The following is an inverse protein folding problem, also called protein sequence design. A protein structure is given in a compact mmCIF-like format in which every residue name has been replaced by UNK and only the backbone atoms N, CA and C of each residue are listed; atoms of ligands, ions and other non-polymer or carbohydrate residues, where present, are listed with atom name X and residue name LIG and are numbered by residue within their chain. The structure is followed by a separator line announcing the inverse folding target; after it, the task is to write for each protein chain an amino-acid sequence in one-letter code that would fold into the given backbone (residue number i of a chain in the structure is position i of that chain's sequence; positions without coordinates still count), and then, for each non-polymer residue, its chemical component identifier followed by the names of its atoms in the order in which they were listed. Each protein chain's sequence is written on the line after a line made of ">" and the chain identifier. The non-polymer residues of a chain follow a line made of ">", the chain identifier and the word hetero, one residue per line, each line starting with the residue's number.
data_IF_101640616306
#
_entry.id   IF_101640616306
#
_cell.length_a   1.000
_cell.length_b   1.000
_cell.length_c   1.000
_cell.angle_alpha   90.00
_cell.angle_beta   90.00
_cell.angle_gamma   90.00
#
_symmetry.space_group_name_H-M   'P 1'
#
loop_
_entity.id
_entity.type
_entity.pdbx_description
1 polymer ?
#
# COMPACT_ATOMS: atom_id res chain seq x y z
N UNK A 1 -7.13 6.32 16.82
CA UNK A 1 -6.51 6.44 15.88
C UNK A 1 -6.85 4.84 14.90
N UNK A 2 -6.18 3.90 15.43
CA UNK A 2 -6.22 2.58 14.61
C UNK A 2 -7.81 1.85 13.78
N UNK A 3 -8.49 2.60 14.49
CA UNK A 3 -10.59 2.21 13.94
C UNK A 3 -10.47 3.34 13.00
N UNK A 4 -10.20 4.35 13.27
CA UNK A 4 -10.00 5.32 12.38
C UNK A 4 -9.41 5.27 10.74
N UNK A 5 -8.12 4.60 10.48
CA UNK A 5 -7.31 4.09 9.64
C UNK A 5 -7.87 3.54 9.09
N UNK A 6 -8.25 2.26 10.01
CA UNK A 6 -9.04 0.68 9.14
C UNK A 6 -10.76 1.61 8.09
N UNK A 7 -11.13 2.44 9.03
CA UNK A 7 -11.95 2.87 7.87
C UNK A 7 -11.76 3.98 6.84
N UNK A 8 -10.30 4.04 6.93
CA UNK A 8 -9.67 5.07 5.73
C UNK A 8 -9.04 3.86 4.63
N UNK A 9 -9.41 2.66 4.47
CA UNK A 9 -8.73 1.89 4.21
C UNK A 9 -9.38 1.47 2.48
N UNK A 10 -8.67 2.09 1.75
CA UNK A 10 -8.58 1.36 0.41
C UNK A 10 -10.02 2.10 -0.55
N UNK A 11 -10.47 3.31 0.42
CA UNK A 11 -11.44 4.26 0.15
C UNK A 11 -10.70 5.22 -0.54
N UNK A 12 -11.04 5.53 -1.88
CA UNK A 12 -10.06 7.02 -2.88
C UNK A 12 -11.29 8.29 -2.25
N UNK A 13 -10.17 9.06 -1.60
CA UNK A 13 -10.60 11.06 -1.21
C UNK A 13 -9.81 11.25 -2.34
N UNK A 14 -10.76 12.36 -3.48
CA UNK A 14 -10.95 13.99 -3.90
C UNK A 14 -9.87 14.30 -3.31
N UNK A 15 -9.01 14.67 -3.65
CA UNK A 15 -7.83 15.95 -3.66
C UNK A 15 -8.49 17.22 -4.03
N UNK A 16 -9.85 17.60 -4.82
CA UNK A 16 -10.12 18.63 -5.11
C UNK A 16 -10.03 19.40 -6.54
N UNK A 17 -8.38 19.04 -6.59
CA UNK A 17 -7.67 19.44 -7.93
C UNK A 17 -7.58 18.31 -8.78
N UNK A 18 -7.57 18.92 -10.11
CA UNK A 18 -7.01 17.85 -11.03
C UNK A 18 -7.28 16.73 -11.34
N UNK A 19 -8.31 16.21 -10.98
CA UNK A 19 -9.04 15.06 -11.01
C UNK A 19 -8.11 13.68 -10.12
N UNK A 20 -7.22 14.64 -9.00
CA UNK A 20 -6.59 13.90 -8.38
C UNK A 20 -7.43 13.10 -7.07
N UNK A 21 -6.89 12.13 -6.94
CA UNK A 21 -7.59 11.12 -5.30
C UNK A 21 -6.32 10.39 -4.84
N UNK A 22 -6.40 10.31 -3.00
CA UNK A 22 -5.51 9.77 -3.07
C UNK A 22 -6.13 8.51 -2.07
N UNK A 23 -5.22 7.56 -1.74
CA UNK A 23 -5.94 6.02 -1.57
C UNK A 23 -5.12 5.77 0.02
N UNK A 24 -5.75 5.38 1.26
CA UNK A 24 -4.93 4.79 2.44
C UNK A 24 -4.72 2.80 2.04
N UNK A 25 -3.58 2.56 1.61
CA UNK A 25 -3.15 1.06 1.09
C UNK A 25 -3.01 0.98 2.60
N UNK A 26 -2.89 -0.66 2.71
CA UNK A 26 -2.03 -1.36 3.87
C UNK A 26 -2.23 -2.62 2.88
N UNK A 27 -0.51 -3.55 3.50
CA UNK A 27 -1.10 -5.07 3.21
C UNK A 27 -1.44 -5.99 4.14
N UNK A 28 -2.61 -6.29 4.10
CA UNK A 28 -3.30 -7.10 4.81
C UNK A 28 -2.63 -8.77 4.74
N UNK A 29 -1.52 -9.34 5.90
CA UNK A 29 -1.26 -10.37 6.11
C UNK A 29 -2.14 -11.37 6.01
N UNK A 30 -2.46 -12.30 5.48
CA UNK A 30 -3.71 -12.88 5.17
C UNK A 30 -3.66 -14.38 6.86
N UNK A 31 -2.44 -14.20 7.61
CA UNK A 31 -2.30 -14.92 8.46
C UNK A 31 -2.89 -14.61 10.23
N UNK A 32 -3.21 -13.04 10.02
CA UNK A 32 -3.75 -12.39 11.30
C UNK A 32 -5.20 -12.14 11.48
N UNK A 33 -5.28 -12.47 10.68
CA UNK A 33 -7.58 -12.06 11.08
C UNK A 33 -7.82 -13.58 10.06
N UNK A 34 -8.76 -13.82 10.83
CA UNK A 34 -10.07 -14.83 10.99
C UNK A 34 -11.18 -13.46 10.45
N UNK A 35 -11.85 -13.98 9.74
CA UNK A 35 -13.03 -13.63 9.32
C UNK A 35 -12.95 -12.58 7.80
N UNK A 36 -13.48 -12.78 6.84
CA UNK A 36 -14.67 -12.29 5.19
C UNK A 36 -14.17 -12.31 4.21
N UNK A 37 -15.28 -13.43 2.97
CA UNK A 37 -14.39 -13.59 1.75
C UNK A 37 -14.82 -12.16 0.85
N UNK A 38 -15.11 -11.16 1.44
CA UNK A 38 -15.28 -9.64 1.11
C UNK A 38 -13.97 -8.96 0.90
N UNK A 39 -12.98 -9.16 2.38
CA UNK A 39 -11.67 -9.05 2.18
C UNK A 39 -10.58 -9.38 1.37
N UNK A 40 -10.72 -10.89 0.77
CA UNK A 40 -10.22 -11.54 -0.40
C UNK A 40 -9.71 -10.40 -1.69
N UNK A 41 -11.02 -10.03 -2.31
CA UNK A 41 -11.20 -8.96 -3.37
C UNK A 41 -10.10 -7.76 -3.61
N UNK A 42 -10.58 -6.75 -2.11
CA UNK A 42 -9.93 -6.31 -1.84
C UNK A 42 -8.33 -6.18 -1.34
N UNK A 43 -7.98 -7.34 -0.68
CA UNK A 43 -6.43 -7.72 -1.08
C UNK A 43 -5.67 -7.79 -2.03
N UNK A 44 -6.70 -8.22 -3.63
CA UNK A 44 -5.76 -8.27 -5.20
C UNK A 44 -5.50 -6.72 -5.44
N UNK A 45 -6.42 -6.00 -5.08
CA UNK A 45 -6.07 -4.63 -5.73
C UNK A 45 -5.13 -3.77 -4.59
N UNK A 46 -5.23 -3.74 -2.94
CA UNK A 46 -4.23 -3.35 -2.65
C UNK A 46 -3.03 -3.54 -2.84
N UNK A 47 -2.72 -5.29 -3.52
CA UNK A 47 -1.70 -5.96 -3.28
C UNK A 47 -1.31 -5.08 -4.50
N UNK A 48 -1.85 -4.97 -6.32
CA UNK A 48 -1.52 -4.48 -7.09
C UNK A 48 -1.37 -2.66 -6.80
N UNK A 49 -1.60 -1.80 -6.35
CA UNK A 49 -1.62 -0.59 -5.61
C UNK A 49 -0.45 -0.60 -4.92
N UNK A 50 0.42 -0.98 -4.25
CA UNK A 50 1.62 -1.53 -3.43
C UNK A 50 2.86 -1.72 -4.59
N UNK A 51 2.46 -2.57 -5.39
CA UNK A 51 3.14 -2.78 -6.83
C UNK A 51 3.57 -1.83 -7.47
N UNK A 52 2.66 -0.82 -7.40
CA UNK A 52 2.72 0.56 -8.86
C UNK A 52 3.64 1.34 -7.70
N UNK A 53 3.16 1.24 -6.21
CA UNK A 53 3.92 1.92 -5.23
C UNK A 53 5.30 1.91 -5.27
N UNK A 54 5.72 0.59 -5.05
CA UNK A 54 7.02 -0.17 -5.40
C UNK A 54 8.27 0.51 -6.51
N UNK A 55 7.00 0.10 -7.52
CA UNK A 55 7.73 0.64 -9.10
C UNK A 55 7.91 2.21 -8.79
N UNK A 56 6.99 3.03 -8.62
CA UNK A 56 7.53 4.33 -8.25
C UNK A 56 8.69 4.63 -7.13
N UNK A 57 8.82 4.35 -6.62
CA UNK A 57 9.90 4.40 -5.46
C UNK A 57 11.12 4.04 -6.16
N UNK A 58 11.26 2.71 -6.84
CA UNK A 58 12.81 2.80 -7.75
C UNK A 58 12.93 3.23 -8.59
N UNK A 59 11.99 3.71 -9.37
CA UNK A 59 12.20 4.95 -10.13
C UNK A 59 12.44 5.92 -9.40
N UNK A 60 12.42 6.25 -8.39
CA UNK A 60 13.00 7.62 -7.67
C UNK A 60 14.43 7.46 -6.99
N UNK A 61 14.55 6.29 -6.41
CA UNK A 61 15.45 5.95 -5.17
C UNK A 61 15.88 4.39 -5.70
N UNK A 62 17.43 4.24 -5.59
CA UNK A 62 18.15 3.31 -5.83
C UNK A 62 17.29 2.22 -4.39
N UNK A 63 16.99 0.73 -4.44
CA UNK A 63 16.73 0.11 -3.13
C UNK A 63 17.92 -0.15 -2.62
N UNK A 64 17.22 0.09 -0.96
CA UNK A 64 17.79 -0.34 -0.02
C UNK A 64 17.90 -1.42 0.47
N UNK A 65 19.25 -1.88 0.26
CA UNK A 65 19.63 -3.44 0.60
C UNK A 65 19.47 -3.71 2.14
N UNK A 66 19.30 -4.44 2.37
CA UNK A 66 19.74 -5.24 4.08
C UNK A 66 20.83 -6.03 3.80
N UNK A 67 21.87 -5.90 4.79
CA UNK A 67 23.35 -6.63 4.06
C UNK A 67 23.19 -8.07 4.68
N UNK A 68 22.35 -8.72 5.53
CA UNK A 68 22.15 -10.23 5.88
C UNK A 68 21.02 -10.47 4.81
N UNK A 69 20.17 -9.87 5.01
CA UNK A 69 19.07 -10.72 4.07
C UNK A 69 19.07 -10.49 2.44
N UNK A 70 19.96 -9.48 2.15
CA UNK A 70 19.21 -9.02 0.74
C UNK A 70 18.14 -9.00 0.47
N UNK A 71 17.34 -8.24 1.12
CA UNK A 71 15.99 -7.42 0.86
C UNK A 71 16.10 -6.01 0.68
N UNK A 72 14.67 -5.41 -0.20
CA UNK A 72 14.93 -4.39 -0.56
C UNK A 72 13.76 -3.99 0.77
N UNK A 73 14.50 -3.43 1.98
CA UNK A 73 14.15 -2.46 2.68
C UNK A 73 12.82 -1.52 2.45
N UNK A 74 12.63 -0.71 1.18
CA UNK A 74 11.61 -0.11 0.60
C UNK A 74 9.92 -1.14 0.39
N UNK A 75 10.66 -2.18 -0.34
CA UNK A 75 9.33 -3.13 -0.56
C UNK A 75 8.96 -3.85 0.75
N UNK A 76 9.78 -3.96 1.78
CA UNK A 76 9.41 -4.56 3.07
C UNK A 76 8.52 -3.41 4.00
N UNK A 77 8.78 -1.97 3.98
CA UNK A 77 7.99 -0.73 4.12
C UNK A 77 6.42 -0.86 3.38
N UNK A 78 6.78 -0.68 2.14
CA UNK A 78 6.13 -1.01 1.38
C UNK A 78 4.48 -1.60 1.54
N UNK A 79 4.92 -3.14 1.57
CA UNK A 79 4.44 -4.08 2.17
C UNK A 79 3.94 -4.30 3.36
N UNK A 80 4.85 -3.56 4.27
CA UNK A 80 4.31 -3.61 5.89
C UNK A 80 4.15 -5.16 6.26
N UNK A 81 5.97 -5.47 5.62
CA UNK A 81 6.36 -7.31 6.05
C UNK A 81 6.82 -6.82 7.69
N UNK A 82 6.81 -8.76 8.02
CA UNK A 82 6.46 -8.45 9.68
C UNK A 82 8.09 -9.46 9.78
N UNK A 83 8.64 -8.93 10.86
CA UNK A 83 10.57 -9.67 11.07
C UNK A 83 10.08 -9.89 12.66
N UNK A 84 10.79 -10.83 13.53
CA UNK A 84 11.04 -10.89 14.44
C UNK A 84 11.99 -10.07 14.97
N UNK A 85 13.46 -9.56 13.89
CA UNK A 85 13.63 -8.37 14.08
C UNK A 85 13.34 -6.71 14.39
N UNK A 86 13.36 -6.53 15.47
CA UNK A 86 12.48 -5.16 16.18
C UNK A 86 12.56 -4.19 14.89
N UNK A 87 14.54 -4.12 14.12
CA UNK A 87 14.75 -2.59 13.87
C UNK A 87 13.95 -3.18 11.76
N UNK A 88 13.85 -4.63 11.75
CA UNK A 88 13.18 -5.19 10.22
C UNK A 88 11.74 -5.21 10.32
N UNK A 89 11.24 -4.97 11.40
CA UNK A 89 9.75 -5.36 11.82
C UNK A 89 8.68 -3.88 10.92
N UNK A 90 8.15 -4.35 10.08
CA UNK A 90 7.38 -3.02 9.28
C UNK A 90 5.59 -3.33 9.29
N UNK A 91 5.55 -3.43 10.00
CA UNK A 91 3.84 -4.10 10.50
C UNK A 91 3.01 -3.10 10.89
N UNK A 92 3.96 -1.79 11.21
CA UNK A 92 3.08 -0.56 11.72
C UNK A 92 3.23 0.81 10.38
N UNK A 93 3.24 0.21 9.41
CA UNK A 93 3.54 1.08 7.99
C UNK A 93 2.21 1.16 7.34
N UNK A 94 1.72 2.46 6.69
CA UNK A 94 0.99 2.14 5.67
C UNK A 94 1.33 3.01 4.70
N UNK A 95 0.68 3.14 3.21
CA UNK A 95 0.75 3.18 2.00
C UNK A 95 -0.33 4.42 1.41
N UNK A 96 0.21 5.98 1.77
CA UNK A 96 -0.73 6.41 0.89
C UNK A 96 -0.71 6.89 -0.95
N UNK A 97 -1.43 6.48 -1.66
CA UNK A 97 -1.17 6.54 -2.90
C UNK A 97 -2.14 7.73 -3.78
N UNK A 98 -1.13 8.58 -4.26
CA UNK A 98 -1.81 9.61 -5.08
C UNK A 98 -1.77 9.04 -6.29
N UNK A 99 -3.16 8.93 -7.25
CA UNK A 99 -3.38 8.91 -8.38
C UNK A 99 -3.89 9.76 -9.02
N UNK A 100 -3.84 9.84 -10.34
CA UNK A 100 -4.81 11.06 -11.28
C UNK A 100 -5.64 9.94 -11.53
N UNK A 101 -7.51 9.88 -11.84
CA UNK A 101 -7.82 9.50 -12.60
C UNK A 101 -8.25 10.01 -13.80
N UNK A 102 -7.55 9.53 -15.08
CA UNK A 102 -8.07 9.83 -16.06
C UNK A 102 -9.44 9.48 -16.07
N UNK A 103 -9.82 10.66 -15.89
CA UNK A 103 -11.17 10.37 -16.52
C UNK A 103 -11.36 10.08 -17.84
N UNK A 104 -12.34 8.83 -18.35
CA UNK A 104 -12.90 8.31 -19.58
C UNK A 104 -13.71 9.23 -20.20
N UNK A 105 -12.87 9.95 -20.94
CA UNK A 105 -13.47 10.64 -21.57
C UNK A 105 -14.85 10.56 -21.99
N UNK A 106 -15.82 11.99 -21.98
CA UNK A 106 -17.65 11.31 -22.38
C UNK A 106 -18.19 10.36 -23.46
N UNK A 107 -17.32 9.80 -24.25
CA UNK A 107 -17.43 8.69 -25.26
C UNK A 107 -17.56 6.95 -24.79
N UNK A 108 -17.35 6.83 -23.31
CA UNK A 108 -17.42 5.37 -22.85
C UNK A 108 -18.57 5.45 -22.00
#
# INVERSE_FOLDING_TARGET
>A
LYAGLQNLLGEPFSVGVDGLTWTLVKCIDSESCDLDSSKSGLSAECYSKLNVALSVMHECFEPLKESASCNDLVEDVIFSRWSELNRMNFRGFYTVLLEKNEDLGPWR
#
